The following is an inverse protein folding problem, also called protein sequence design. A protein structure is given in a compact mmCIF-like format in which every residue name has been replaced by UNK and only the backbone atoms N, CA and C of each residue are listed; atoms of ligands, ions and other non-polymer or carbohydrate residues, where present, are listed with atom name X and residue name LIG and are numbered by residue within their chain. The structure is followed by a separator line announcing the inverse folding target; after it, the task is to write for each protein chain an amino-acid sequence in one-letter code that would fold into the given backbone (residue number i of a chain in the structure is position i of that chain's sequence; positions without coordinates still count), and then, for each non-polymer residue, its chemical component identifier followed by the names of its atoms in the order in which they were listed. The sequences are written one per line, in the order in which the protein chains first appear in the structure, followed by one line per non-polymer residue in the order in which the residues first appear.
data_IF_445718104375
#
_entry.id   IF_445718104375
#
_cell.length_a   1.000
_cell.length_b   1.000
_cell.length_c   1.000
_cell.angle_alpha   90.00
_cell.angle_beta   90.00
_cell.angle_gamma   90.00
#
_symmetry.space_group_name_H-M   'P 1'
#
loop_
_entity.id
_entity.type
_entity.pdbx_description
1 polymer ?
#
# COMPACT_ATOMS: atom_id res chain seq x y z
N UNK A 1 -5.74 39.72 1.16
CA UNK A 1 -5.28 38.88 0.29
C UNK A 1 -5.70 37.85 0.90
N UNK A 2 -6.83 37.31 1.00
CA UNK A 2 -6.86 35.55 1.58
C UNK A 2 -6.57 34.76 0.57
N UNK A 3 -5.58 33.34 1.30
CA UNK A 3 -5.01 32.58 0.75
C UNK A 3 -6.26 31.91 1.39
N UNK A 4 -6.54 31.14 -0.01
CA UNK A 4 -7.84 29.59 0.29
C UNK A 4 -6.54 28.80 0.46
N UNK A 5 -6.48 28.10 1.70
CA UNK A 5 -5.75 26.77 2.17
C UNK A 5 -6.99 25.58 2.17
N UNK A 6 -7.36 25.13 0.81
CA UNK A 6 -8.44 24.06 0.45
C UNK A 6 -7.90 23.52 -0.77
N UNK A 7 -6.90 23.29 -1.17
CA UNK A 7 -6.28 22.56 -2.04
C UNK A 7 -5.57 20.78 -1.83
N UNK A 8 -6.52 20.02 -1.18
CA UNK A 8 -5.73 18.68 -0.43
C UNK A 8 -4.61 18.46 -1.83
N UNK A 9 -3.12 18.55 -1.04
CA UNK A 9 -2.34 17.28 -2.35
C UNK A 9 -2.93 15.79 -2.53
N UNK A 10 -3.76 15.72 -3.40
CA UNK A 10 -4.35 14.19 -3.52
C UNK A 10 -3.30 13.25 -4.19
N UNK A 11 -2.75 12.01 -3.04
CA UNK A 11 -1.74 11.53 -4.06
C UNK A 11 -1.91 10.49 -5.03
N UNK A 12 -0.75 10.64 -5.97
CA UNK A 12 -0.78 10.28 -7.54
C UNK A 12 -1.99 9.43 -7.65
N UNK A 13 -1.68 8.29 -6.75
CA UNK A 13 -2.77 7.14 -6.86
C UNK A 13 -3.80 7.35 -6.59
N UNK A 14 -4.75 7.89 -5.72
CA UNK A 14 -6.21 8.69 -6.03
C UNK A 14 -6.69 9.19 -7.50
N UNK A 15 -5.26 9.78 -8.32
CA UNK A 15 -6.39 10.16 -9.62
C UNK A 15 -6.05 9.06 -10.36
N UNK A 16 -5.64 7.97 -10.33
CA UNK A 16 -5.33 6.81 -11.09
C UNK A 16 -6.59 5.93 -10.74
N UNK A 17 -7.15 5.86 -9.49
CA UNK A 17 -8.84 5.34 -9.46
C UNK A 17 -9.72 5.84 -10.14
N UNK A 18 -9.67 7.51 -10.65
CA UNK A 18 -10.63 8.00 -10.91
C UNK A 18 -10.72 7.27 -12.67
N UNK A 19 -9.60 7.19 -13.18
CA UNK A 19 -9.97 7.00 -14.93
C UNK A 19 -10.17 5.67 -15.17
N UNK A 20 -10.19 4.75 -14.25
CA UNK A 20 -10.87 3.67 -14.73
C UNK A 20 -12.15 3.46 -13.99
N UNK A 21 -13.30 3.35 -15.19
CA UNK A 21 -14.65 3.44 -13.65
C UNK A 21 -14.84 2.12 -12.87
N UNK A 22 -14.09 1.83 -12.67
CA UNK A 22 -13.77 0.17 -11.34
C UNK A 22 -13.20 1.08 -10.12
N UNK A 23 -14.05 1.57 -9.10
CA UNK A 23 -13.73 2.27 -8.23
C UNK A 23 -13.01 0.69 -6.87
N UNK A 24 -11.40 0.90 -7.11
CA UNK A 24 -10.94 -0.40 -6.51
C UNK A 24 -11.05 0.20 -4.92
N UNK A 25 -11.24 -0.96 -4.17
CA UNK A 25 -11.73 -0.24 -2.58
C UNK A 25 -9.93 -0.90 -1.97
N UNK A 26 -9.39 0.44 -1.11
CA UNK A 26 -8.48 -0.27 -0.59
C UNK A 26 -9.11 -1.11 0.61
N UNK A 27 -8.19 -2.34 1.00
CA UNK A 27 -8.36 -2.40 2.09
C UNK A 27 -7.12 -3.19 3.31
N UNK A 28 -6.92 -2.76 3.97
CA UNK A 28 -6.22 -2.59 5.08
C UNK A 28 -6.05 -4.11 5.79
N UNK A 29 -4.55 -5.06 5.42
CA UNK A 29 -4.70 -6.30 6.25
C UNK A 29 -3.90 -5.72 7.73
N UNK A 30 -4.54 -6.65 8.45
CA UNK A 30 -4.06 -6.53 10.20
C UNK A 30 -3.54 -8.12 10.30
N UNK A 31 -3.82 -8.44 9.75
CA UNK A 31 -3.54 -10.49 9.94
C UNK A 31 -4.37 -11.30 8.85
N UNK A 32 -3.59 -12.41 8.59
CA UNK A 32 -3.85 -12.89 6.94
C UNK A 32 -5.55 -13.72 7.44
N UNK A 33 -5.78 -14.29 8.67
CA UNK A 33 -7.19 -14.71 8.98
C UNK A 33 -8.18 -13.90 8.70
N UNK A 34 -8.28 -12.66 9.60
CA UNK A 34 -9.40 -11.85 9.00
C UNK A 34 -9.78 -10.93 7.31
N UNK A 35 -8.37 -11.11 6.92
CA UNK A 35 -7.91 -10.73 5.54
C UNK A 35 -8.70 -11.91 4.88
N UNK A 36 -8.86 -13.12 4.81
CA UNK A 36 -9.03 -14.26 4.60
C UNK A 36 -10.69 -14.32 4.48
N UNK A 37 -11.32 -14.06 5.96
CA UNK A 37 -12.79 -14.02 6.20
C UNK A 37 -13.04 -12.68 5.20
N UNK A 38 -12.51 -11.79 5.34
CA UNK A 38 -12.57 -10.77 4.49
C UNK A 38 -13.11 -10.63 3.08
N UNK A 39 -11.82 -11.05 2.74
CA UNK A 39 -11.40 -12.02 1.22
C UNK A 39 -12.99 -12.75 0.67
N UNK A 40 -13.23 -13.83 1.21
CA UNK A 40 -13.90 -14.61 0.72
C UNK A 40 -15.85 -14.01 0.54
N UNK A 41 -15.67 -13.31 1.44
CA UNK A 41 -17.44 -13.08 1.74
C UNK A 41 -17.52 -11.93 1.03
N UNK A 42 -16.48 -10.89 0.51
CA UNK A 42 -16.59 -9.25 0.19
C UNK A 42 -17.45 -9.24 -1.34
N UNK A 43 -17.98 -8.86 -2.09
CA UNK A 43 -17.99 -9.06 -3.40
C UNK A 43 -17.09 -7.24 -3.96
N UNK A 44 -16.24 -7.97 -5.09
CA UNK A 44 -15.97 -6.90 -5.86
C UNK A 44 -14.15 -7.47 -6.17
N UNK A 45 -13.56 -6.25 -6.41
CA UNK A 45 -11.95 -5.91 -6.12
C UNK A 45 -11.17 -4.80 -5.28
N UNK A 46 -10.03 -5.47 -5.07
CA UNK A 46 -9.39 -4.96 -3.30
C UNK A 46 -8.08 -4.63 -3.88
N UNK A 47 -7.54 -3.19 -3.73
CA UNK A 47 -6.04 -3.31 -3.91
C UNK A 47 -6.00 -3.11 -2.32
N UNK A 48 -4.77 -4.03 -1.66
CA UNK A 48 -4.49 -4.57 -0.47
C UNK A 48 -2.88 -3.35 -0.33
N UNK A 49 -3.37 -3.02 1.32
CA UNK A 49 -2.40 -2.81 1.71
C UNK A 49 -2.04 -3.00 3.41
N UNK A 50 -0.74 -2.97 3.80
CA UNK A 50 -0.76 -2.87 5.60
C UNK A 50 -1.31 -2.33 6.09
N UNK A 51 -1.42 -2.19 7.73
CA UNK A 51 -1.96 -1.61 8.31
C UNK A 51 -0.94 -0.32 9.00
N UNK A 52 -0.67 0.89 9.26
CA UNK A 52 -0.07 1.63 9.76
C UNK A 52 0.92 0.88 11.05
N UNK A 53 2.31 1.48 10.79
CA UNK A 53 3.40 0.33 12.08
C UNK A 53 3.04 -1.15 12.21
N UNK A 54 2.55 -2.13 10.58
CA UNK A 54 3.04 -3.30 11.06
C UNK A 54 4.26 -3.89 9.80
N UNK A 55 4.79 -2.97 9.49
CA UNK A 55 6.07 -2.76 9.47
C UNK A 55 7.02 -2.92 10.37
N UNK A 56 6.58 -1.92 11.08
CA UNK A 56 7.55 -1.79 12.17
C UNK A 56 7.59 -3.27 13.53
N UNK A 57 6.18 -4.00 14.00
CA UNK A 57 5.86 -4.79 14.23
C UNK A 57 6.15 -6.17 14.13
N UNK A 58 5.62 -6.35 12.92
CA UNK A 58 5.85 -7.67 12.55
C UNK A 58 7.40 -7.94 11.16
N UNK A 59 7.96 -6.78 10.80
CA UNK A 59 9.33 -6.24 9.65
C UNK A 59 8.27 -6.68 8.03
N UNK A 60 9.17 -5.99 6.90
CA UNK A 60 9.03 -6.26 6.11
C UNK A 60 8.86 -7.28 5.27
N UNK A 61 9.31 -8.69 5.80
CA UNK A 61 9.11 -9.28 4.96
C UNK A 61 7.95 -10.28 5.53
N UNK A 62 7.80 -9.97 6.67
CA UNK A 62 6.38 -10.49 6.92
C UNK A 62 5.56 -10.27 6.25
N UNK A 63 5.11 -8.70 6.91
CA UNK A 63 4.26 -8.27 5.50
C UNK A 63 4.03 -8.26 3.91
N UNK A 64 5.03 -8.35 3.72
CA UNK A 64 5.71 -9.34 2.03
C UNK A 64 4.99 -10.74 1.98
N UNK A 65 5.38 -11.68 2.52
CA UNK A 65 4.48 -12.81 2.91
C UNK A 65 3.04 -12.51 2.84
N UNK A 66 2.46 -11.71 3.59
CA UNK A 66 0.71 -11.49 4.33
C UNK A 66 -0.01 -11.26 3.08
N UNK A 67 0.81 -10.22 2.15
CA UNK A 67 0.24 -9.54 1.34
C UNK A 67 0.01 -10.35 -0.18
N UNK A 68 1.58 -11.26 -0.53
CA UNK A 68 1.26 -12.25 -1.55
C UNK A 68 0.60 -13.10 -1.06
N UNK A 69 0.66 -13.93 -0.13
CA UNK A 69 -0.31 -15.01 0.04
C UNK A 69 -1.50 -14.44 -0.13
N UNK A 70 -2.01 -13.89 0.51
CA UNK A 70 -3.37 -13.09 -0.32
C UNK A 70 -3.73 -13.21 -1.58
N UNK A 71 -2.68 -12.60 -2.60
CA UNK A 71 -2.61 -11.89 -3.59
C UNK A 71 -3.10 -13.24 -4.64
N UNK A 72 -2.13 -14.70 -3.84
CA UNK A 72 -2.17 -15.90 -4.45
C UNK A 72 -3.62 -16.80 -4.27
N UNK A 73 -4.16 -16.63 -3.11
CA UNK A 73 -5.60 -17.19 -2.39
C UNK A 73 -6.21 -16.38 -3.31
N UNK A 74 -6.49 -14.93 -3.53
CA UNK A 74 -7.54 -14.18 -4.00
C UNK A 74 -6.99 -13.85 -5.40
N UNK A 75 -6.33 -14.25 -6.58
CA UNK A 75 -6.35 -13.88 -7.83
C UNK A 75 -7.15 -12.18 -8.56
N UNK A 76 -8.41 -13.33 -8.46
CA UNK A 76 -9.83 -12.33 -9.22
C UNK A 76 -10.26 -10.94 -8.06
N UNK A 77 -9.78 -10.91 -6.73
CA UNK A 77 -10.43 -10.16 -6.00
C UNK A 77 -9.64 -9.04 -5.62
N UNK A 78 -7.77 -9.52 -5.74
CA UNK A 78 -6.44 -8.50 -5.15
C UNK A 78 -6.25 -8.36 -6.57
N UNK A 79 -6.36 -7.38 -6.93
CA UNK A 79 -6.03 -6.26 -8.19
C UNK A 79 -4.70 -5.83 -8.43
N UNK A 80 -4.47 -5.09 -6.99
CA UNK A 80 -3.09 -4.55 -6.61
C UNK A 80 -2.70 -4.84 -5.15
N UNK A 81 -1.06 -4.52 -4.91
CA UNK A 81 -0.80 -4.32 -3.62
C UNK A 81 0.12 -3.07 -3.79
N UNK A 82 -0.03 -2.40 -2.43
CA UNK A 82 0.52 -0.98 -1.62
C UNK A 82 1.15 -1.21 -0.55
N UNK A 83 2.26 -1.45 -0.70
CA UNK A 83 2.88 -1.45 1.06
C UNK A 83 3.09 -0.27 1.11
N UNK A 84 2.75 0.12 2.84
CA UNK A 84 3.02 1.11 3.48
C UNK A 84 3.84 1.04 4.52
N UNK A 85 5.46 1.59 4.22
CA UNK A 85 6.14 1.41 5.07
C UNK A 85 6.71 2.39 5.95
N UNK A 86 5.64 3.60 6.25
CA UNK A 86 5.93 4.61 7.12
C UNK A 86 7.06 5.57 7.25
N UNK A 87 7.59 5.76 8.38
CA UNK A 87 9.38 6.15 8.34
C UNK A 87 10.30 5.60 8.23
N UNK A 88 9.83 4.81 7.90
CA UNK A 88 11.31 3.29 7.76
C UNK A 88 12.06 3.13 6.63
N UNK A 89 12.97 3.45 6.30
CA UNK A 89 14.07 3.45 5.86
C UNK A 89 14.55 2.04 5.55
N UNK A 90 14.73 1.03 6.20
CA UNK A 90 15.22 -0.06 5.94
C UNK A 90 14.15 -1.03 5.78
N UNK A 91 12.60 -0.77 5.88
CA UNK A 91 11.96 -1.35 5.38
C UNK A 91 11.68 -0.84 3.67
N UNK A 92 12.06 0.48 3.43
CA UNK A 92 12.02 1.05 2.21
C UNK A 92 12.84 0.26 1.12
N UNK A 93 14.02 0.23 1.66
CA UNK A 93 15.36 -0.35 1.25
C UNK A 93 14.92 -1.73 0.93
N UNK A 94 14.14 -2.58 1.50
CA UNK A 94 13.67 -3.91 1.52
C UNK A 94 11.94 -4.15 0.44
N UNK A 95 11.49 -3.02 0.30
CA UNK A 95 10.30 -3.16 -0.30
C UNK A 95 11.20 -2.85 -1.83
N UNK A 96 11.96 -1.87 -1.97
CA UNK A 96 12.50 -1.72 -3.45
C UNK A 96 13.18 -2.83 -3.80
N UNK A 97 13.94 -3.61 -2.80
CA UNK A 97 14.31 -5.16 -3.11
C UNK A 97 13.45 -6.45 -3.44
N UNK A 98 12.80 -5.97 -2.56
CA UNK A 98 11.24 -7.29 -3.59
C UNK A 98 10.02 -6.28 -4.38
N UNK A 99 10.70 -5.23 -4.96
CA UNK A 99 10.49 -5.02 -6.43
C UNK A 99 8.84 -4.33 -6.52
N UNK A 100 8.90 -4.02 -5.25
CA UNK A 100 6.59 -3.25 -4.70
C UNK A 100 7.41 -2.36 -5.98
N UNK A 101 6.18 -2.23 -6.54
CA UNK A 101 6.06 -0.80 -7.92
C UNK A 101 4.72 0.55 -7.04
N UNK A 102 4.55 -0.17 -6.00
CA UNK A 102 3.71 0.94 -4.93
C UNK A 102 3.92 0.97 -3.93
N UNK A 103 4.62 2.13 -3.01
CA UNK A 103 5.22 2.11 -2.03
C UNK A 103 4.70 3.53 -1.38
N UNK A 104 4.29 3.62 -0.26
CA UNK A 104 3.62 4.77 0.58
C UNK A 104 5.09 4.98 1.18
N UNK A 105 5.80 5.83 1.45
CA UNK A 105 6.60 6.51 2.50
C UNK A 105 6.20 7.59 3.16
N UNK A 106 6.13 7.79 4.26
CA UNK A 106 5.49 9.26 5.00
C UNK A 106 6.65 10.06 5.53
N UNK A 107 8.45 9.34 5.57
CA UNK A 107 9.13 10.00 6.22
C UNK A 107 9.53 11.11 5.17
N UNK A 108 10.48 12.12 5.70
CA UNK A 108 10.78 13.34 5.30
C UNK A 108 12.46 13.37 4.95
N UNK A 109 13.34 12.17 4.59
CA UNK A 109 14.32 12.06 4.21
C UNK A 109 14.44 12.09 2.58
N UNK A 110 14.88 13.60 2.39
CA UNK A 110 15.07 13.33 0.99
C UNK A 110 15.91 12.45 0.38
N UNK A 111 16.95 12.24 0.86
CA UNK A 111 17.80 10.91 0.05
C UNK A 111 16.65 9.65 0.27
N UNK A 112 15.44 9.38 1.01
CA UNK A 112 14.97 8.25 0.83
C UNK A 112 13.57 8.23 -0.29
N UNK A 113 13.16 9.74 -0.37
CA UNK A 113 12.68 10.05 -1.62
C UNK A 113 13.21 10.03 -2.74
N UNK A 114 14.42 10.48 -2.61
CA UNK A 114 15.14 9.78 -3.90
C UNK A 114 15.68 8.31 -4.52
N UNK A 115 15.32 7.81 -3.59
CA UNK A 115 15.39 6.24 -4.01
C UNK A 115 14.16 5.94 -4.95
N UNK A 116 13.15 6.76 -3.89
CA UNK A 116 11.49 5.96 -4.68
C UNK A 116 11.37 6.58 -5.90
N UNK A 117 12.54 7.53 -6.25
CA UNK A 117 12.61 7.87 -7.91
C UNK A 117 13.38 7.22 -8.72
N UNK A 118 14.12 6.42 -8.61
CA UNK A 118 15.13 5.76 -9.22
C UNK A 118 14.55 4.13 -9.01
N UNK A 119 13.67 3.42 -7.89
CA UNK A 119 13.30 2.07 -8.26
C UNK A 119 11.81 2.04 -9.56
#
# INVERSE_FOLDING_TARGET
MHRDCSNPVIPWWMNKIKRDNKMSVVYKVENLEDARDFLSSAQGEYILTNSESSVKYYGMLVVDHMLKTLQKEFPKKVIDVIVDIDDDHAALFTAIKLNYKNIVYMGNSEEAKALLKKS
#
